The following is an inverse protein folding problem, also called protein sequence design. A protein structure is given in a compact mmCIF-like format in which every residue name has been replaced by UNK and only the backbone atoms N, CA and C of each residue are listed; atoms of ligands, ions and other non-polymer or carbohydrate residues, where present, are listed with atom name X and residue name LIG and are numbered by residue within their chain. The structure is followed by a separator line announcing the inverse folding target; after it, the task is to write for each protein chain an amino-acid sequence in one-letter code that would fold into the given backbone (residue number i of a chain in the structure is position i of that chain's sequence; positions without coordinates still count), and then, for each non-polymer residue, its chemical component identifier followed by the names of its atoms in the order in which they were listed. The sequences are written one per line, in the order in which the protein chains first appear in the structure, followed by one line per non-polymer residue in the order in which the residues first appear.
data_IF_336111866345
#
_entry.id   IF_336111866345
#
_cell.length_a   1.000
_cell.length_b   1.000
_cell.length_c   1.000
_cell.angle_alpha   90.00
_cell.angle_beta   90.00
_cell.angle_gamma   90.00
#
_symmetry.space_group_name_H-M   'P 1'
#
loop_
_entity.id
_entity.type
_entity.pdbx_description
1 polymer ?
#
# COMPACT_ATOMS: atom_id res chain seq x y z
N UNK A 1 -9.67 8.36 -2.81
CA UNK A 1 -7.78 7.72 -2.86
C UNK A 1 -8.59 6.31 -3.54
N UNK A 2 -7.69 5.93 -4.07
CA UNK A 2 -7.86 4.36 -4.72
C UNK A 2 -6.85 3.78 -3.61
N UNK A 3 -7.36 3.03 -2.83
CA UNK A 3 -6.55 2.09 -2.09
C UNK A 3 -6.61 0.41 -2.66
N UNK A 4 -5.21 -0.19 -2.13
CA UNK A 4 -5.07 -2.01 -2.12
C UNK A 4 -3.79 -2.16 -1.74
N UNK A 5 -4.00 -3.56 -1.57
CA UNK A 5 -2.71 -4.16 -0.78
C UNK A 5 -2.34 -5.28 -1.78
N UNK A 6 -0.46 -5.03 -1.22
CA UNK A 6 0.38 -5.50 -1.83
C UNK A 6 1.23 -7.01 -0.94
N UNK A 7 1.23 -7.75 -1.51
CA UNK A 7 2.27 -8.67 -0.56
C UNK A 7 3.54 -8.51 -1.26
N UNK A 8 5.01 -8.10 -0.26
CA UNK A 8 6.39 -8.16 -1.22
C UNK A 8 6.80 -9.18 -0.42
N UNK A 9 7.16 -10.36 -1.47
CA UNK A 9 7.60 -11.61 -0.88
C UNK A 9 9.35 -11.11 -0.75
N UNK A 10 9.76 -11.81 0.54
CA UNK A 10 11.31 -11.78 0.64
C UNK A 10 12.29 -12.82 -0.23
N UNK A 11 11.40 -13.64 -0.85
CA UNK A 11 12.32 -14.99 -1.62
C UNK A 11 11.45 -14.97 -3.12
N UNK A 12 10.17 -14.57 -3.42
CA UNK A 12 9.47 -14.40 -4.82
C UNK A 12 10.42 -12.82 -5.24
N UNK A 13 11.62 -12.83 -6.33
CA UNK A 13 11.46 -11.67 -6.69
C UNK A 13 10.51 -11.00 -8.19
N UNK A 14 10.23 -9.93 -8.82
CA UNK A 14 9.82 -9.96 -9.49
C UNK A 14 10.66 -10.09 -11.00
N UNK A 15 9.92 -10.00 -11.59
CA UNK A 15 10.87 -10.80 -13.14
C UNK A 15 11.33 -9.11 -13.50
N UNK A 16 12.72 -9.62 -12.90
CA UNK A 16 13.97 -7.84 -13.47
C UNK A 16 14.71 -8.87 -15.06
N UNK A 17 15.14 -7.77 -15.52
CA UNK A 17 15.51 -7.74 -16.84
C UNK A 17 17.53 -7.21 -16.74
N UNK A 18 18.22 -7.88 -16.81
CA UNK A 18 19.29 -7.86 -16.92
C UNK A 18 20.29 -7.50 -18.56
N UNK A 19 21.18 -6.85 -18.79
CA UNK A 19 22.13 -6.30 -19.78
C UNK A 19 23.18 -6.21 -19.28
N UNK A 20 24.21 -6.76 -20.58
CA UNK A 20 25.28 -7.20 -20.43
C UNK A 20 26.09 -7.85 -22.01
N UNK A 21 27.16 -7.71 -21.94
CA UNK A 21 28.00 -8.24 -23.46
C UNK A 21 27.83 -9.43 -23.75
N UNK A 22 27.41 -9.36 -25.14
CA UNK A 22 26.77 -10.89 -25.90
C UNK A 22 27.91 -11.78 -25.31
N UNK A 23 27.41 -12.61 -24.78
CA UNK A 23 28.15 -13.97 -24.27
C UNK A 23 28.04 -14.16 -22.54
N UNK A 24 28.07 -13.07 -21.88
CA UNK A 24 27.82 -12.60 -20.51
C UNK A 24 26.41 -12.05 -19.88
N UNK A 25 25.69 -13.38 -20.09
CA UNK A 25 24.64 -13.25 -19.17
C UNK A 25 24.41 -13.27 -18.02
N UNK A 26 24.34 -11.90 -17.36
CA UNK A 26 23.90 -12.06 -16.01
C UNK A 26 22.82 -12.97 -15.29
N UNK A 27 22.49 -13.99 -15.44
CA UNK A 27 21.28 -14.75 -14.42
C UNK A 27 21.31 -14.06 -12.76
N UNK A 28 19.46 -13.68 -12.78
CA UNK A 28 19.27 -13.55 -11.71
C UNK A 28 19.16 -14.62 -10.60
N UNK A 29 19.49 -15.00 -9.67
CA UNK A 29 18.74 -15.98 -8.60
C UNK A 29 17.72 -16.23 -8.37
N UNK A 30 16.99 -17.81 -8.93
CA UNK A 30 16.24 -18.06 -7.89
C UNK A 30 16.13 -17.88 -6.49
N UNK A 31 15.38 -17.52 -5.57
CA UNK A 31 15.40 -17.91 -4.36
C UNK A 31 14.17 -18.84 -3.60
N UNK A 32 14.83 -19.88 -2.76
CA UNK A 32 13.67 -20.52 -2.43
C UNK A 32 13.43 -19.82 -1.06
N UNK A 33 12.23 -20.11 -0.39
CA UNK A 33 12.05 -19.68 0.88
C UNK A 33 11.89 -20.25 2.08
N UNK A 34 12.80 -20.84 3.05
CA UNK A 34 13.14 -22.16 3.75
C UNK A 34 11.52 -22.40 4.58
N UNK A 35 11.43 -23.74 4.77
CA UNK A 35 10.01 -23.91 5.41
C UNK A 35 9.64 -23.72 6.75
N UNK A 36 10.69 -23.45 7.55
CA UNK A 36 10.69 -22.56 8.95
C UNK A 36 11.00 -21.40 8.80
N UNK A 37 11.29 -20.47 8.33
CA UNK A 37 10.76 -19.33 7.80
C UNK A 37 9.63 -18.53 8.39
N UNK A 38 8.97 -17.57 9.38
CA UNK A 38 7.62 -17.82 9.75
C UNK A 38 7.22 -16.55 9.05
N UNK A 39 7.95 -15.24 8.68
CA UNK A 39 7.78 -14.17 8.19
C UNK A 39 8.45 -14.43 6.75
N UNK A 40 7.52 -14.41 5.98
CA UNK A 40 8.16 -14.64 4.10
C UNK A 40 7.95 -13.69 3.50
N UNK A 41 6.90 -12.55 3.67
CA UNK A 41 6.41 -11.48 3.42
C UNK A 41 6.29 -10.47 3.91
N UNK A 42 6.19 -9.45 3.54
CA UNK A 42 5.60 -8.09 4.01
C UNK A 42 4.32 -7.70 3.19
N UNK A 43 3.28 -7.08 4.07
CA UNK A 43 2.20 -6.77 3.51
C UNK A 43 2.11 -4.94 3.53
N UNK A 44 1.76 -4.77 2.41
CA UNK A 44 1.70 -3.11 2.01
C UNK A 44 0.54 -2.48 1.69
N UNK A 45 0.02 -1.84 2.67
CA UNK A 45 -1.67 -1.02 2.48
C UNK A 45 -0.70 0.12 1.53
N UNK A 46 -1.17 0.50 0.82
CA UNK A 46 -1.32 2.06 -0.30
C UNK A 46 -2.47 2.23 -0.88
N UNK A 47 -2.92 3.94 -0.70
CA UNK A 47 -3.78 4.59 -1.19
C UNK A 47 -3.20 5.88 -1.97
N UNK A 48 -3.43 5.80 -3.27
CA UNK A 48 -3.21 6.48 -4.06
C UNK A 48 -4.57 7.74 -4.09
N UNK A 49 -3.73 9.26 -4.07
CA UNK A 49 -4.65 10.41 -3.68
C UNK A 49 -4.49 10.51 -5.71
N UNK A 50 -5.96 11.45 -5.99
CA UNK A 50 -5.70 11.75 -7.57
C UNK A 50 -5.88 12.68 -7.82
N UNK A 51 -5.93 13.91 -6.66
CA UNK A 51 -5.18 15.06 -6.90
C UNK A 51 -4.18 15.51 -7.04
N UNK A 52 -3.35 14.93 -6.21
CA UNK A 52 -1.90 15.39 -5.36
C UNK A 52 -1.00 14.19 -6.14
N UNK A 53 -1.72 12.84 -6.59
CA UNK A 53 -0.58 11.88 -7.04
C UNK A 53 -0.45 11.42 -5.96
N UNK A 54 0.04 11.64 -4.76
CA UNK A 54 0.72 10.65 -3.96
C UNK A 54 -0.14 9.49 -3.56
N UNK A 55 0.88 8.66 -3.08
CA UNK A 55 0.76 7.42 -2.09
C UNK A 55 0.43 7.49 -0.77
N UNK A 56 -0.22 7.49 -0.18
CA UNK A 56 0.01 7.44 1.36
C UNK A 56 0.03 5.51 1.53
N UNK A 57 1.40 5.31 2.22
CA UNK A 57 1.86 3.78 2.38
C UNK A 57 1.83 3.53 4.00
N UNK A 58 1.70 2.42 4.25
CA UNK A 58 1.56 1.68 5.62
C UNK A 58 2.19 0.38 5.36
N UNK A 59 3.49 0.03 6.14
CA UNK A 59 3.65 -1.29 5.96
C UNK A 59 3.49 -2.09 7.01
N UNK A 60 2.66 -3.21 7.35
CA UNK A 60 2.46 -3.79 8.54
C UNK A 60 3.30 -5.35 8.65
N UNK A 61 3.53 -6.11 9.93
CA UNK A 61 4.01 -7.03 10.53
C UNK A 61 3.18 -8.26 10.11
N UNK A 62 1.65 -8.00 10.39
CA UNK A 62 0.86 -9.13 10.21
C UNK A 62 -0.51 -9.16 8.94
N UNK A 63 -1.17 -10.35 8.86
CA UNK A 63 -1.55 -10.15 7.75
C UNK A 63 -2.93 -9.24 7.80
N UNK A 64 -2.87 -8.63 6.73
CA UNK A 64 -4.24 -7.34 6.25
C UNK A 64 -5.43 -8.42 7.20
N UNK A 65 -6.52 -7.46 8.35
CA UNK A 65 -7.52 -7.60 8.60
C UNK A 65 -8.77 -6.91 9.27
N UNK A 66 -9.59 -6.93 9.71
CA UNK A 66 -10.12 -5.49 9.64
C UNK A 66 -9.23 -4.54 10.45
N UNK A 67 -8.62 -4.94 11.98
CA UNK A 67 -7.75 -4.04 12.59
C UNK A 67 -6.66 -2.82 11.55
N UNK A 68 -5.67 -4.01 10.87
CA UNK A 68 -5.02 -3.45 10.43
C UNK A 68 -5.03 -2.20 9.12
N UNK A 69 -6.60 -2.65 8.85
CA UNK A 69 -7.21 -1.62 7.43
C UNK A 69 -8.05 -0.41 8.35
N UNK A 70 -8.16 -0.74 9.47
CA UNK A 70 -8.81 1.10 10.08
C UNK A 70 -7.48 1.60 10.57
N UNK A 71 -6.36 0.76 10.81
CA UNK A 71 -5.46 1.86 11.54
C UNK A 71 -4.73 2.49 10.12
N UNK A 72 -4.77 1.97 9.20
CA UNK A 72 -4.39 2.63 8.09
C UNK A 72 -5.65 3.63 7.64
N UNK A 73 -6.38 3.68 7.81
CA UNK A 73 -8.16 4.42 7.41
C UNK A 73 -7.63 5.79 8.22
N UNK A 74 -6.89 5.30 9.32
CA UNK A 74 -7.02 6.65 10.58
C UNK A 74 -6.01 7.43 10.17
N UNK A 75 -5.08 6.87 9.40
CA UNK A 75 -3.71 7.75 9.07
C UNK A 75 -4.16 8.30 7.65
N UNK A 76 -4.99 7.89 7.04
CA UNK A 76 -5.36 8.27 5.52
C UNK A 76 -6.59 9.58 5.69
N UNK A 77 -6.78 9.80 7.24
CA UNK A 77 -8.31 10.86 7.99
C UNK A 77 -7.10 11.80 8.28
N UNK A 78 -6.03 11.12 9.28
CA UNK A 78 -4.92 12.43 9.22
C UNK A 78 -4.32 13.16 8.11
N UNK A 79 -4.19 12.21 7.11
CA UNK A 79 -3.50 12.81 5.57
C UNK A 79 -4.88 14.12 5.27
N UNK A 80 -6.03 13.39 5.16
CA UNK A 80 -6.83 14.09 4.70
C UNK A 80 -7.43 15.15 5.40
N UNK A 81 -7.26 15.45 6.79
CA UNK A 81 -7.70 16.80 7.82
C UNK A 81 -6.17 17.61 7.43
N UNK A 82 -5.21 17.36 7.61
CA UNK A 82 -3.67 17.65 7.22
C UNK A 82 -4.29 18.64 5.74
N UNK A 83 -4.54 18.04 4.79
CA UNK A 83 -5.28 18.39 3.53
C UNK A 83 -6.63 19.25 3.59
N UNK A 84 -6.84 19.55 4.39
CA UNK A 84 -8.44 20.62 4.72
C UNK A 84 -9.20 19.41 4.45
N UNK A 85 -9.39 18.71 4.20
CA UNK A 85 -10.55 17.83 3.24
C UNK A 85 -11.48 17.28 4.17
N UNK A 86 -13.16 17.64 4.27
CA UNK A 86 -13.53 17.14 5.02
C UNK A 86 -14.47 15.72 4.85
N UNK A 87 -14.16 14.85 3.72
CA UNK A 87 -14.41 14.00 3.23
C UNK A 87 -13.38 12.74 2.83
N UNK A 88 -13.25 11.64 3.30
CA UNK A 88 -12.10 10.76 2.48
C UNK A 88 -13.03 9.59 1.64
N UNK A 89 -12.94 9.72 0.52
CA UNK A 89 -13.71 8.57 -0.08
C UNK A 89 -12.89 7.64 -0.68
N UNK A 90 -12.98 6.40 -0.07
CA UNK A 90 -12.01 5.25 -0.28
C UNK A 90 -12.60 4.28 -1.27
N UNK A 91 -11.42 4.12 -2.46
CA UNK A 91 -12.05 3.16 -3.38
C UNK A 91 -11.28 1.86 -3.53
N UNK A 92 -11.87 0.89 -3.07
CA UNK A 92 -11.46 -0.16 -2.91
C UNK A 92 -12.00 -1.93 -3.41
N UNK A 93 -11.15 -2.51 -3.30
CA UNK A 93 -11.81 -4.11 -3.91
C UNK A 93 -13.19 -4.59 -3.04
N UNK A 94 -13.00 -5.74 -3.23
CA UNK A 94 -14.09 -6.64 -2.33
C UNK A 94 -13.70 -7.73 -1.28
N UNK A 95 -12.14 -7.56 -1.32
CA UNK A 95 -11.32 -8.27 0.19
C UNK A 95 -12.50 -8.36 1.30
N UNK A 96 -12.40 -9.75 1.86
CA UNK A 96 -13.42 -9.69 2.89
C UNK A 96 -13.28 -9.05 4.03
N UNK A 97 -12.19 -8.97 4.31
CA UNK A 97 -12.17 -7.34 5.77
C UNK A 97 -12.46 -6.06 5.28
N UNK A 98 -12.42 -5.85 4.10
CA UNK A 98 -13.38 -4.17 3.76
C UNK A 98 -15.05 -4.63 3.68
N UNK A 99 -15.27 -5.91 3.41
CA UNK A 99 -16.66 -5.71 3.92
C UNK A 99 -16.68 -6.15 4.85
N UNK A 100 -15.95 -6.29 5.81
CA UNK A 100 -16.48 -7.04 7.33
C UNK A 100 -17.89 -6.05 8.03
N UNK A 101 -18.21 -6.69 8.94
CA UNK A 101 -19.42 -5.85 9.84
C UNK A 101 -18.80 -5.31 10.82
N UNK A 102 -17.22 -5.51 11.22
CA UNK A 102 -16.41 -4.88 12.34
C UNK A 102 -16.30 -3.65 11.84
N UNK A 103 -15.23 -3.90 10.56
CA UNK A 103 -14.71 -2.38 9.55
C UNK A 103 -16.00 -1.40 9.92
N UNK A 104 -17.29 -1.88 8.98
CA UNK A 104 -18.62 -1.07 8.56
C UNK A 104 -19.05 -0.06 9.98
N UNK A 105 -19.13 -1.00 11.02
CA UNK A 105 -19.41 -0.23 12.27
C UNK A 105 -18.58 0.42 12.48
N UNK A 106 -17.30 0.39 12.35
CA UNK A 106 -16.20 0.86 13.14
C UNK A 106 -16.19 2.44 12.00
N UNK A 107 -16.20 2.49 10.77
CA UNK A 107 -16.41 3.83 10.00
C UNK A 107 -17.61 4.15 10.62
N UNK A 108 -18.61 3.96 10.60
CA UNK A 108 -20.25 4.61 11.09
C UNK A 108 -19.76 5.17 12.13
N UNK A 109 -19.13 4.58 13.50
CA UNK A 109 -18.55 5.38 14.77
C UNK A 109 -17.93 6.60 14.48
N UNK A 110 -16.55 6.26 13.69
CA UNK A 110 -16.04 7.37 12.85
C UNK A 110 -16.78 8.14 12.54
N UNK A 111 -16.97 8.05 11.69
CA UNK A 111 -18.16 9.51 11.07
C UNK A 111 -19.24 10.25 11.81
N UNK A 112 -20.05 9.57 12.50
CA UNK A 112 -20.60 10.07 14.16
C UNK A 112 -19.69 10.83 14.62
N UNK A 113 -18.43 10.32 14.87
CA UNK A 113 -17.85 11.06 15.49
C UNK A 113 -17.02 12.64 15.04
N UNK A 114 -16.96 12.10 13.87
CA UNK A 114 -16.61 13.54 12.98
C UNK A 114 -17.53 14.66 13.20
N UNK A 115 -19.02 14.19 13.17
CA UNK A 115 -19.87 15.07 12.31
C UNK A 115 -20.04 16.29 12.75
N UNK A 116 -19.64 16.84 14.11
CA UNK A 116 -19.81 18.10 14.68
C UNK A 116 -18.78 18.34 14.62
N UNK A 117 -17.23 18.10 14.59
CA UNK A 117 -16.08 18.83 14.40
C UNK A 117 -16.05 19.54 13.10
N UNK A 118 -15.61 20.64 13.41
CA UNK A 118 -14.92 21.73 12.49
C UNK A 118 -14.09 21.22 10.96
N UNK A 119 -13.14 20.49 11.64
CA UNK A 119 -12.01 19.89 11.22
C UNK A 119 -12.27 18.19 11.18
N UNK A 120 -13.26 17.93 11.14
CA UNK A 120 -14.37 16.56 11.00
C UNK A 120 -14.14 15.55 9.52
N UNK A 121 -13.29 14.76 9.24
CA UNK A 121 -13.14 13.95 8.30
C UNK A 121 -13.65 12.73 8.27
N UNK A 122 -14.68 12.45 7.49
CA UNK A 122 -15.96 11.31 7.42
C UNK A 122 -15.17 10.45 6.23
N UNK A 123 -15.13 9.45 6.36
CA UNK A 123 -14.48 8.06 5.58
C UNK A 123 -15.98 7.57 4.34
N UNK A 124 -15.97 7.43 3.66
CA UNK A 124 -16.82 7.32 2.12
C UNK A 124 -16.24 5.98 1.71
N UNK A 125 -16.62 4.61 1.73
CA UNK A 125 -15.91 3.69 1.34
C UNK A 125 -16.90 3.87 -0.37
N UNK A 126 -16.20 3.57 -1.16
CA UNK A 126 -16.97 2.55 -2.54
C UNK A 126 -15.65 1.82 -3.05
N UNK A 127 -16.44 0.75 -3.60
CA UNK A 127 -16.05 -0.80 -3.83
C UNK A 127 -16.23 -0.66 -5.59
N UNK A 128 -14.93 -1.34 -5.31
CA UNK A 128 -14.78 -1.52 -7.42
C UNK A 128 -15.83 -2.62 -7.75
N UNK A 129 -16.15 -2.68 -9.03
CA UNK A 129 -16.80 -3.88 -9.32
C UNK A 129 -16.33 -5.36 -9.08
N UNK A 130 -16.12 -6.18 -9.00
CA UNK A 130 -15.44 -7.27 -8.44
C UNK A 130 -14.71 -7.93 -9.83
N UNK A 131 -13.37 -8.32 -9.54
CA UNK A 131 -12.45 -8.91 -10.43
C UNK A 131 -11.95 -7.70 -11.50
N UNK A 132 -11.82 -6.11 -11.19
CA UNK A 132 -11.54 -5.55 -12.07
C UNK A 132 -10.51 -4.86 -11.40
N UNK A 133 -9.27 -5.48 -11.40
CA UNK A 133 -7.39 -4.64 -11.24
C UNK A 133 -7.60 -3.52 -12.19
N UNK A 134 -7.83 -3.56 -13.45
CA UNK A 134 -7.75 -2.75 -14.37
C UNK A 134 -8.22 -0.87 -14.03
N UNK A 135 -9.61 -1.08 -13.18
CA UNK A 135 -9.94 0.01 -12.50
C UNK A 135 -9.55 0.68 -11.30
N UNK A 136 -8.00 0.12 -11.06
CA UNK A 136 -7.20 0.53 -10.01
C UNK A 136 -5.92 0.88 -10.17
N UNK A 137 -6.07 2.44 -10.22
CA UNK A 137 -4.77 2.74 -10.92
C UNK A 137 -3.33 2.42 -9.84
N UNK A 138 -3.19 2.36 -8.84
CA UNK A 138 -2.48 2.08 -7.77
C UNK A 138 -1.56 0.81 -8.13
N UNK A 139 -1.76 -0.45 -9.08
CA UNK A 139 -1.42 -1.82 -9.10
C UNK A 139 -0.38 -1.29 -9.92
N UNK A 140 -0.36 -0.53 -11.11
CA UNK A 140 1.35 -0.48 -11.81
C UNK A 140 2.38 0.28 -10.84
N UNK A 141 2.27 1.03 -9.54
CA UNK A 141 2.70 1.90 -8.74
C UNK A 141 3.48 0.20 -7.91
N UNK A 142 2.65 -0.65 -7.63
CA UNK A 142 3.30 -2.09 -6.97
C UNK A 142 4.10 -3.12 -7.63
N UNK A 143 3.87 -2.34 -8.97
CA UNK A 143 4.77 -3.53 -10.12
C UNK A 143 6.24 -2.40 -10.03
N UNK A 144 6.64 -1.37 -10.47
CA UNK A 144 7.13 -0.77 -10.35
C UNK A 144 8.29 -0.41 -8.89
N UNK A 145 7.16 -0.65 -7.94
CA UNK A 145 7.71 -0.36 -6.48
C UNK A 145 8.47 -2.14 -6.28
N UNK A 146 8.13 -2.83 -6.28
CA UNK A 146 8.66 -4.44 -6.66
C UNK A 146 10.10 -4.41 -7.45
N UNK A 147 9.84 -3.92 -8.40
CA UNK A 147 11.37 -4.39 -9.26
C UNK A 147 12.56 -3.08 -8.44
N UNK A 148 12.10 -1.86 -7.94
CA UNK A 148 12.81 -1.09 -7.57
C UNK A 148 13.25 -1.58 -5.89
N UNK A 149 12.38 -2.22 -5.07
CA UNK A 149 12.88 -2.55 -3.58
C UNK A 149 13.64 -3.81 -3.69
N UNK A 150 13.65 -5.00 -4.45
CA UNK A 150 14.64 -5.81 -3.60
C UNK A 150 15.90 -5.87 -4.52
N UNK A 151 17.29 -6.19 -3.42
CA UNK A 151 18.32 -6.32 -4.04
C UNK A 151 19.11 -8.05 -4.97
N UNK A 152 19.17 -7.94 -6.11
CA UNK A 152 19.67 -8.86 -6.80
C UNK A 152 20.13 -9.76 -5.91
N UNK A 153 21.47 -9.36 -5.18
CA UNK A 153 22.50 -10.15 -4.80
C UNK A 153 22.04 -10.73 -3.18
N UNK A 154 21.20 -10.09 -2.35
CA UNK A 154 21.04 -10.43 -1.20
C UNK A 154 19.60 -10.70 -0.81
N UNK A 155 19.00 -11.89 0.46
CA UNK A 155 17.73 -11.34 0.55
C UNK A 155 17.37 -11.06 1.97
N UNK A 156 16.35 -9.71 1.42
CA UNK A 156 16.03 -8.66 2.21
C UNK A 156 15.25 -9.67 3.66
N UNK A 157 16.06 -8.87 4.79
CA UNK A 157 15.26 -8.64 6.10
C UNK A 157 13.51 -8.44 5.80
N UNK A 158 12.64 -8.55 6.39
CA UNK A 158 11.55 -7.59 6.80
C UNK A 158 11.68 -6.56 6.63
N UNK A 159 12.84 -5.87 7.62
CA UNK A 159 13.06 -4.66 8.43
C UNK A 159 13.36 -3.44 6.69
N UNK A 160 14.76 -4.47 5.99
CA UNK A 160 15.21 -3.97 4.90
C UNK A 160 14.16 -3.93 4.12
N UNK A 161 13.31 -4.98 3.42
CA UNK A 161 12.64 -4.57 2.47
C UNK A 161 11.39 -3.65 2.67
N UNK A 162 10.62 -3.64 4.30
CA UNK A 162 10.22 -1.90 4.56
C UNK A 162 10.72 -0.96 4.59
N UNK A 163 11.96 -0.87 4.79
CA UNK A 163 12.69 0.59 3.96
C UNK A 163 13.18 0.67 2.79
N UNK A 164 13.17 0.28 1.99
CA UNK A 164 13.45 -0.09 0.40
C UNK A 164 11.67 0.30 -0.03
N UNK A 165 10.82 -0.29 0.22
CA UNK A 165 9.10 -0.21 0.21
C UNK A 165 8.88 2.01 0.87
N UNK A 166 9.61 2.15 1.70
CA UNK A 166 8.98 3.61 2.13
C UNK A 166 9.94 4.84 0.80
N UNK A 167 11.20 4.20 1.45
CA UNK A 167 12.40 5.07 0.24
C UNK A 167 12.09 5.11 -1.34
N UNK A 168 11.43 3.97 -1.65
CA UNK A 168 11.06 3.96 -3.20
C UNK A 168 9.44 5.09 -3.17
N UNK A 169 8.34 5.00 -2.42
CA UNK A 169 7.88 6.07 -2.21
C UNK A 169 7.42 7.42 -2.18
N UNK A 170 8.67 7.54 -0.64
CA UNK A 170 9.16 8.78 -0.56
C UNK A 170 9.71 9.59 -1.97
N UNK A 171 10.50 8.82 -2.43
CA UNK A 171 11.51 9.91 -3.50
C UNK A 171 10.69 9.68 -4.93
N UNK A 172 9.65 9.19 -4.81
CA UNK A 172 8.44 9.18 -5.76
C UNK A 172 7.34 10.38 -5.26
N UNK A 173 7.64 10.98 -4.34
CA UNK A 173 6.40 11.66 -3.98
C UNK A 173 6.35 13.13 -4.39
N UNK A 174 5.43 13.90 -5.13
CA UNK A 174 5.69 14.86 -6.07
C UNK A 174 6.12 16.03 -5.19
N UNK A 175 7.10 16.43 -5.63
CA UNK A 175 7.55 17.67 -5.48
C UNK A 175 6.83 18.86 -5.58
N UNK A 176 6.34 19.74 -4.91
CA UNK A 176 5.57 21.18 -5.11
C UNK A 176 4.59 20.41 -4.17
N UNK A 177 3.94 20.39 -3.44
CA UNK A 177 2.89 20.32 -2.20
C UNK A 177 3.36 20.38 -0.77
N UNK A 178 4.20 22.23 -0.68
CA UNK A 178 4.13 22.45 0.50
C UNK A 178 2.72 22.87 1.56
N UNK A 179 2.47 21.94 2.45
CA UNK A 179 1.32 21.89 3.03
C UNK A 179 1.87 22.89 3.59
N UNK A 180 1.18 24.60 3.58
CA UNK A 180 0.93 25.70 4.08
C UNK A 180 -0.25 25.66 5.76
#
# INVERSE_FOLDING_TARGET
MYEDESWFSRYAMPRLRSHGPRGERTRIPKREAPKSQPQKAVAVYGALTIPEKHICIQCVDEQPRSETTWNFLGSLVDYARRNHRRWLVVIWDNAGFHTSKRLTEWIRQHNRAQSDRSDGVRIVPYRLPTRSPWLNPIEPHWLHCKRAAYSVDTTPTPKELKRSVYRYFEAKRPTGFQAT
#
